data_IF_371240325051
#
_entry.id   IF_371240325051
#
_cell.length_a   1.000
_cell.length_b   1.000
_cell.length_c   1.000
_cell.angle_alpha   90.00
_cell.angle_beta   90.00
_cell.angle_gamma   90.00
#
_symmetry.space_group_name_H-M   'P 1'
#
loop_
_entity.id
_entity.type
_entity.pdbx_description
1 polymer ?
#
# COMPACT_ATOMS: atom_id res chain seq x y z
N UNK A 1 -0.11 32.46 -98.12
CA UNK A 1 0.85 33.23 -98.57
C UNK A 1 2.04 33.49 -96.71
N UNK A 2 3.42 32.62 -97.47
CA UNK A 2 4.19 32.79 -96.63
C UNK A 2 5.03 33.70 -96.87
N UNK A 3 6.00 33.71 -95.46
CA UNK A 3 6.75 34.82 -95.61
C UNK A 3 8.15 34.56 -95.74
N UNK A 4 9.00 34.96 -96.20
CA UNK A 4 10.54 34.36 -96.51
C UNK A 4 11.30 34.69 -95.81
N UNK A 5 12.37 33.27 -95.81
CA UNK A 5 13.47 33.69 -94.89
C UNK A 5 14.70 34.32 -95.85
N UNK A 6 15.26 35.16 -95.47
CA UNK A 6 16.23 36.10 -95.63
C UNK A 6 16.12 37.66 -94.65
N UNK A 7 17.12 37.43 -93.60
CA UNK A 7 17.88 38.03 -93.13
C UNK A 7 18.28 36.90 -91.58
N UNK A 8 19.50 36.26 -92.00
CA UNK A 8 20.23 35.98 -91.23
C UNK A 8 21.73 36.52 -91.47
N UNK A 9 21.41 37.79 -90.11
CA UNK A 9 23.19 37.73 -89.92
C UNK A 9 23.27 37.96 -88.04
N UNK A 10 24.27 37.68 -87.77
CA UNK A 10 24.72 36.83 -86.37
C UNK A 10 24.76 38.30 -85.51
N UNK A 11 24.27 38.67 -84.57
CA UNK A 11 25.00 39.71 -83.42
C UNK A 11 25.70 38.51 -82.62
N UNK A 12 27.07 38.62 -82.64
CA UNK A 12 27.93 38.07 -81.81
C UNK A 12 27.36 38.59 -80.83
N UNK A 13 26.77 37.59 -79.21
CA UNK A 13 26.99 38.08 -78.15
C UNK A 13 28.54 38.39 -77.58
N UNK A 14 28.92 39.35 -76.94
CA UNK A 14 30.08 39.46 -76.48
C UNK A 14 30.04 38.32 -75.00
N UNK A 15 31.62 37.26 -74.72
CA UNK A 15 31.67 36.70 -73.87
C UNK A 15 31.00 37.64 -72.36
N UNK A 16 29.91 37.32 -71.72
CA UNK A 16 29.30 38.11 -70.37
C UNK A 16 30.96 37.12 -69.36
N UNK A 17 31.86 38.04 -69.70
CA UNK A 17 32.56 37.73 -68.37
C UNK A 17 32.04 38.68 -66.95
N UNK A 18 31.34 38.40 -66.47
CA UNK A 18 31.12 38.26 -64.97
C UNK A 18 30.74 37.51 -64.32
N UNK A 19 31.28 35.93 -63.58
CA UNK A 19 30.80 35.27 -62.82
C UNK A 19 29.92 35.96 -61.94
N UNK A 20 28.70 35.33 -62.23
CA UNK A 20 27.53 35.63 -61.46
C UNK A 20 27.90 34.71 -60.35
N UNK A 21 29.02 35.23 -59.14
CA UNK A 21 28.79 34.90 -57.84
C UNK A 21 27.29 34.47 -57.44
N UNK A 22 26.10 33.95 -57.19
CA UNK A 22 25.01 33.78 -56.91
C UNK A 22 25.37 33.25 -55.35
N UNK A 23 25.64 33.90 -54.46
CA UNK A 23 25.38 33.57 -53.09
C UNK A 23 24.03 32.42 -53.08
N UNK A 24 24.15 31.47 -53.58
CA UNK A 24 23.13 30.74 -53.35
C UNK A 24 23.07 30.92 -51.59
N UNK A 25 22.36 31.69 -50.97
CA UNK A 25 21.47 31.90 -49.74
C UNK A 25 21.44 29.83 -49.34
N UNK A 26 22.15 30.14 -47.58
CA UNK A 26 22.20 28.91 -47.65
C UNK A 26 20.95 28.06 -47.45
N UNK A 27 20.55 26.91 -47.63
CA UNK A 27 19.32 26.00 -48.00
C UNK A 27 18.87 25.87 -46.46
N UNK A 28 17.34 25.82 -46.18
CA UNK A 28 16.93 26.02 -45.01
C UNK A 28 16.43 25.15 -44.21
N UNK A 29 17.39 23.37 -45.37
CA UNK A 29 17.31 22.58 -44.62
C UNK A 29 18.09 21.93 -44.18
N UNK A 30 19.44 22.37 -43.64
CA UNK A 30 20.20 21.41 -42.85
C UNK A 30 19.63 21.31 -41.32
N UNK A 31 18.76 19.96 -41.05
CA UNK A 31 18.48 19.31 -39.71
C UNK A 31 19.61 19.25 -38.99
N UNK A 32 20.23 20.21 -38.09
CA UNK A 32 20.90 20.65 -37.26
C UNK A 32 20.96 19.61 -36.22
N UNK A 33 21.78 18.20 -36.01
CA UNK A 33 21.86 17.05 -35.50
C UNK A 33 21.21 17.30 -33.74
N UNK A 34 20.85 16.25 -33.51
CA UNK A 34 20.38 16.19 -31.87
C UNK A 34 22.00 15.69 -31.10
N UNK A 35 21.84 16.92 -30.00
CA UNK A 35 23.07 16.42 -28.94
C UNK A 35 22.31 15.58 -27.80
N UNK A 36 23.14 14.42 -27.76
CA UNK A 36 22.48 13.53 -26.49
C UNK A 36 23.51 14.10 -25.15
N UNK A 37 23.02 14.06 -24.16
CA UNK A 37 24.20 13.94 -22.52
C UNK A 37 23.27 13.02 -21.95
N UNK A 38 24.25 12.37 -21.05
CA UNK A 38 23.64 11.93 -19.98
C UNK A 38 23.69 12.23 -18.06
N UNK A 39 22.74 12.63 -17.52
CA UNK A 39 22.86 14.12 -16.22
C UNK A 39 22.69 12.42 -15.18
N UNK A 40 23.40 11.88 -14.49
CA UNK A 40 23.43 11.29 -13.06
C UNK A 40 23.19 11.81 -11.62
N UNK A 41 22.07 11.93 -11.22
CA UNK A 41 21.98 12.50 -9.50
C UNK A 41 22.43 11.14 -8.60
N UNK A 42 23.00 11.90 -8.05
CA UNK A 42 23.14 10.90 -6.76
C UNK A 42 22.34 12.28 -5.81
N UNK A 43 21.25 11.17 -4.90
CA UNK A 43 20.57 12.10 -3.85
C UNK A 43 21.85 12.81 -2.41
N UNK A 44 23.15 12.71 -2.27
CA UNK A 44 24.21 12.76 -1.66
C UNK A 44 24.61 14.06 -2.18
N UNK A 45 24.76 14.20 -2.68
CA UNK A 45 24.71 15.77 -3.72
C UNK A 45 24.02 16.72 -3.32
N UNK A 46 22.83 16.91 -2.77
CA UNK A 46 21.78 17.82 -2.21
C UNK A 46 22.56 18.33 -1.42
N UNK A 47 22.13 19.46 -0.86
CA UNK A 47 22.64 20.76 0.29
C UNK A 47 21.46 19.95 1.14
N UNK A 48 22.40 18.83 2.14
CA UNK A 48 21.59 18.05 3.44
C UNK A 48 21.18 19.14 4.50
N UNK A 49 21.55 20.23 4.74
CA UNK A 49 20.86 21.65 5.76
C UNK A 49 19.89 21.98 4.97
N UNK A 50 19.62 22.01 3.70
CA UNK A 50 18.41 22.75 3.29
C UNK A 50 17.11 21.61 3.04
N UNK A 51 18.11 20.39 2.47
CA UNK A 51 16.85 18.94 2.62
C UNK A 51 17.47 17.86 3.16
N UNK A 52 17.37 18.18 4.19
CA UNK A 52 17.84 16.48 5.33
C UNK A 52 17.72 15.27 4.57
N UNK A 53 16.22 15.38 4.08
CA UNK A 53 15.83 14.27 3.82
C UNK A 53 16.11 13.61 2.12
N UNK A 54 16.21 12.41 1.51
CA UNK A 54 16.12 12.14 0.27
C UNK A 54 15.02 11.83 -0.34
N UNK A 55 13.94 12.45 0.15
CA UNK A 55 12.45 12.33 -0.27
C UNK A 55 12.55 13.35 -0.83
N UNK A 56 12.71 14.33 -0.51
CA UNK A 56 12.28 15.94 -1.39
C UNK A 56 13.65 17.09 -1.70
N UNK A 57 13.84 17.28 -2.32
CA UNK A 57 15.27 17.96 -2.47
C UNK A 57 15.38 18.64 -3.72
N UNK A 58 16.04 19.79 -4.12
CA UNK A 58 16.64 20.59 -5.06
C UNK A 58 17.89 20.48 -5.25
N UNK A 59 18.15 19.39 -6.93
CA UNK A 59 19.42 19.44 -7.25
C UNK A 59 19.76 20.61 -8.08
N UNK A 60 20.93 21.77 -8.28
CA UNK A 60 21.53 22.93 -9.49
C UNK A 60 22.44 22.03 -9.95
N UNK A 61 22.44 21.83 -11.60
CA UNK A 61 22.72 21.43 -12.48
C UNK A 61 24.04 21.98 -12.88
N UNK A 62 25.20 21.30 -12.81
CA UNK A 62 27.17 21.91 -13.20
C UNK A 62 26.99 22.49 -14.46
N UNK A 63 25.91 22.37 -15.70
CA UNK A 63 26.00 22.62 -16.60
C UNK A 63 24.66 22.93 -17.18
N UNK A 64 23.98 24.22 -17.69
CA UNK A 64 23.14 24.62 -18.11
C UNK A 64 22.64 23.56 -19.21
N UNK A 65 21.86 22.91 -19.32
CA UNK A 65 21.37 22.82 -20.58
C UNK A 65 19.81 23.49 -21.59
N UNK A 66 20.30 23.81 -22.35
CA UNK A 66 19.04 24.71 -23.60
C UNK A 66 18.77 23.98 -25.24
N UNK A 67 17.89 24.57 -24.92
CA UNK A 67 16.53 23.76 -26.17
C UNK A 67 16.63 22.22 -26.17
N UNK A 68 16.30 22.05 -24.88
CA UNK A 68 15.67 20.52 -24.36
C UNK A 68 14.86 19.84 -25.03
N UNK A 69 14.90 18.91 -25.91
CA UNK A 69 13.85 18.57 -26.45
C UNK A 69 13.27 17.27 -26.22
N UNK A 70 13.80 16.76 -24.77
CA UNK A 70 13.09 15.67 -24.36
C UNK A 70 14.30 14.95 -22.90
N UNK A 71 13.78 14.47 -22.06
CA UNK A 71 14.44 13.86 -21.04
C UNK A 71 13.70 12.55 -20.91
N UNK A 72 14.61 11.52 -20.62
CA UNK A 72 14.79 10.18 -20.67
C UNK A 72 15.20 9.35 -19.14
N UNK A 73 14.20 8.59 -18.47
CA UNK A 73 14.61 7.91 -17.07
C UNK A 73 15.56 6.76 -17.94
N UNK A 74 16.42 6.68 -17.54
CA UNK A 74 17.43 4.95 -18.24
C UNK A 74 17.53 4.47 -17.41
N UNK A 75 17.62 5.21 -15.81
CA UNK A 75 17.88 4.37 -14.92
C UNK A 75 17.23 4.80 -13.59
N UNK A 76 17.42 3.73 -12.37
CA UNK A 76 17.04 4.40 -10.98
C UNK A 76 17.48 3.10 -9.84
N UNK A 77 18.23 3.85 -9.23
CA UNK A 77 18.44 2.78 -7.91
C UNK A 77 17.62 3.26 -7.02
N UNK A 78 16.36 2.81 -6.42
CA UNK A 78 15.69 3.06 -4.85
C UNK A 78 16.07 2.27 -4.01
N UNK A 79 16.63 2.43 -2.98
CA UNK A 79 16.39 1.63 -1.50
C UNK A 79 14.88 1.11 -0.89
N UNK A 80 14.49 -0.06 -0.86
CA UNK A 80 13.29 -0.30 -0.70
C UNK A 80 14.19 -0.21 1.84
N UNK A 81 14.05 1.06 1.76
CA UNK A 81 14.25 1.55 3.15
C UNK A 81 13.02 1.95 4.32
N UNK A 82 11.99 2.33 3.44
CA UNK A 82 11.19 2.31 4.47
C UNK A 82 10.20 1.30 4.94
N UNK A 83 10.46 1.98 6.71
CA UNK A 83 9.61 0.96 7.48
C UNK A 83 8.44 0.36 7.61
N UNK A 84 7.82 -0.74 7.19
CA UNK A 84 6.45 -1.84 7.55
C UNK A 84 5.85 -0.76 8.22
N UNK A 85 5.75 -0.28 9.27
CA UNK A 85 5.45 0.40 10.13
C UNK A 85 6.14 1.45 10.17
N UNK A 86 5.29 2.97 10.28
CA UNK A 86 5.56 4.50 10.01
C UNK A 86 5.11 5.15 10.42
N UNK A 87 5.75 6.61 10.76
CA UNK A 87 4.42 7.48 11.15
C UNK A 87 3.48 7.96 10.11
N UNK A 88 3.00 7.58 9.05
CA UNK A 88 2.03 7.41 8.50
C UNK A 88 1.12 6.76 8.58
N UNK A 89 1.22 5.25 9.14
CA UNK A 89 0.50 3.98 9.32
C UNK A 89 0.90 2.98 10.67
N UNK A 90 0.55 4.01 12.09
CA UNK A 90 0.86 3.25 12.97
C UNK A 90 0.07 3.99 14.05
N UNK A 91 -1.45 4.27 13.59
CA UNK A 91 -2.11 4.72 14.73
C UNK A 91 -3.36 3.44 14.89
N UNK A 92 -4.09 3.50 15.92
CA UNK A 92 -5.50 2.48 16.12
C UNK A 92 -6.19 3.14 16.83
N UNK A 93 -7.46 3.92 16.54
CA UNK A 93 -8.36 4.06 16.97
C UNK A 93 -9.49 3.24 17.68
N UNK A 94 -9.41 3.05 18.84
CA UNK A 94 -10.20 2.33 19.98
C UNK A 94 -11.19 3.18 20.41
N UNK A 95 -12.64 2.73 20.28
CA UNK A 95 -13.98 3.28 21.35
C UNK A 95 -14.50 2.10 21.86
N UNK A 96 -14.66 2.19 23.42
CA UNK A 96 -15.28 1.28 24.36
C UNK A 96 -16.35 2.12 24.77
N UNK A 97 -17.65 1.36 25.04
CA UNK A 97 -18.64 1.91 25.94
C UNK A 97 -19.08 1.25 27.30
N UNK A 98 -19.24 1.94 28.05
CA UNK A 98 -19.44 0.98 29.65
C UNK A 98 -20.76 0.01 29.43
N UNK A 99 -21.04 -1.15 29.75
CA UNK A 99 -22.31 -2.13 29.75
C UNK A 99 -23.68 -1.11 29.86
N UNK A 100 -23.79 -0.36 30.01
CA UNK A 100 -24.93 0.82 30.10
C UNK A 100 -25.25 1.44 29.10
N UNK A 101 -24.25 2.17 27.93
CA UNK A 101 -24.09 2.82 26.68
C UNK A 101 -24.28 3.98 27.23
N UNK A 102 -23.92 4.81 27.84
CA UNK A 102 -23.88 6.16 28.66
C UNK A 102 -22.93 6.90 28.88
N UNK A 103 -21.30 5.76 28.68
CA UNK A 103 -20.43 6.43 28.34
C UNK A 103 -19.15 5.78 27.34
N UNK A 104 -18.71 6.55 26.62
CA UNK A 104 -17.79 6.34 25.77
C UNK A 104 -16.46 6.88 25.98
N UNK A 105 -15.33 5.99 25.66
CA UNK A 105 -13.91 5.89 25.94
C UNK A 105 -12.98 6.14 24.24
N UNK A 106 -13.07 6.74 24.08
CA UNK A 106 -11.87 6.98 22.98
C UNK A 106 -10.64 7.10 23.55
N UNK A 107 -9.52 6.08 22.36
CA UNK A 107 -8.01 5.46 22.70
C UNK A 107 -7.95 5.37 21.39
N UNK A 108 -6.38 6.00 21.45
CA UNK A 108 -5.56 6.35 20.41
C UNK A 108 -4.14 5.70 20.83
N UNK A 109 -4.18 4.36 20.10
CA UNK A 109 -2.95 3.25 20.25
C UNK A 109 -1.82 3.33 19.39
N UNK A 110 -0.92 4.12 19.38
CA UNK A 110 0.55 4.04 18.53
C UNK A 110 1.35 2.74 18.50
N UNK A 111 1.89 2.26 17.12
CA UNK A 111 2.73 1.34 17.15
C UNK A 111 3.88 1.95 17.07
N UNK A 112 4.87 1.20 17.88
CA UNK A 112 6.27 1.51 17.39
C UNK A 112 6.72 1.64 16.07
N UNK A 113 7.46 2.41 15.72
CA UNK A 113 7.58 2.05 14.18
C UNK A 113 8.92 1.64 13.96
N UNK A 114 9.13 0.84 12.76
CA UNK A 114 9.98 -0.30 12.62
C UNK A 114 9.59 -1.36 11.20
N UNK A 115 10.44 -2.40 11.08
CA UNK A 115 9.79 -2.98 10.76
C UNK A 115 9.41 -4.60 11.45
N UNK A 116 8.39 -5.15 10.98
CA UNK A 116 7.53 -6.42 11.96
C UNK A 116 6.89 -7.87 10.66
N UNK A 117 7.62 -8.44 11.17
CA UNK A 117 6.78 -9.65 10.39
C UNK A 117 5.14 -9.73 11.22
N UNK A 118 4.21 -10.59 10.81
CA UNK A 118 3.28 -10.56 11.02
C UNK A 118 3.12 -10.68 12.47
N UNK A 119 3.93 -11.85 12.64
CA UNK A 119 3.80 -12.20 14.12
C UNK A 119 3.93 -11.02 14.75
N UNK A 120 5.44 -10.61 14.79
CA UNK A 120 5.83 -9.45 15.31
C UNK A 120 5.16 -8.48 16.15
N UNK A 121 3.94 -8.22 14.58
CA UNK A 121 3.16 -6.95 14.96
C UNK A 121 2.38 -7.36 15.91
N UNK A 122 1.44 -8.55 15.84
CA UNK A 122 0.52 -9.32 16.45
C UNK A 122 0.99 -9.05 17.95
N UNK A 123 2.46 -9.72 17.89
CA UNK A 123 2.55 -9.30 19.43
C UNK A 123 2.81 -8.24 20.18
N UNK A 124 3.42 -7.02 19.27
CA UNK A 124 3.25 -5.46 19.49
C UNK A 124 2.09 -5.22 19.83
N UNK A 125 0.54 -5.27 18.80
CA UNK A 125 -0.18 -5.10 19.06
C UNK A 125 -1.00 -5.11 20.67
N UNK A 126 -0.91 -6.73 20.80
CA UNK A 126 -1.33 -7.62 21.64
C UNK A 126 -0.43 -6.28 23.80
N UNK A 127 0.79 -6.05 22.95
CA UNK A 127 1.81 -5.75 24.44
C UNK A 127 0.91 -4.46 24.77
N UNK A 128 0.44 -3.66 23.10
CA UNK A 128 -0.24 -1.93 23.63
C UNK A 128 -1.81 -2.28 23.99
N UNK A 129 -2.36 -3.33 23.55
CA UNK A 129 -3.99 -3.79 24.21
C UNK A 129 -3.97 -4.30 25.37
N UNK A 130 -2.71 -4.79 26.36
CA UNK A 130 -2.32 -4.99 27.53
C UNK A 130 -2.74 -4.18 28.30
N UNK A 131 -2.52 -2.83 28.60
CA UNK A 131 -2.59 -1.76 29.00
C UNK A 131 -3.19 -1.76 30.04
N UNK A 132 -3.24 -1.24 31.25
CA UNK A 132 -4.45 -1.18 32.69
C UNK A 132 -5.02 -0.07 31.69
N UNK A 133 -5.21 0.50 30.95
CA UNK A 133 -6.15 1.53 30.71
C UNK A 133 -7.41 1.46 30.06
N UNK A 134 -7.57 0.25 29.55
CA UNK A 134 -8.59 -0.59 28.56
C UNK A 134 -9.56 -0.69 29.69
N UNK A 135 -10.74 -0.48 30.00
CA UNK A 135 -12.20 -1.55 30.50
C UNK A 135 -12.02 -3.03 30.04
N UNK A 136 -12.07 -3.11 29.18
CA UNK A 136 -12.01 -4.52 28.14
C UNK A 136 -10.94 -5.09 28.61
N UNK A 137 -10.46 -6.25 28.07
CA UNK A 137 -9.46 -7.08 28.29
C UNK A 137 -9.25 -7.66 26.31
N UNK A 138 -7.92 -6.98 25.91
CA UNK A 138 -8.12 -7.42 24.45
C UNK A 138 -6.77 -8.68 23.86
N UNK A 139 -7.49 -9.32 22.88
CA UNK A 139 -6.08 -9.76 21.96
C UNK A 139 -6.61 -9.99 20.11
N UNK A 140 -5.45 -9.75 20.23
CA UNK A 140 -5.28 -9.53 18.92
C UNK A 140 -4.31 -11.12 17.81
N UNK A 141 -5.60 -11.47 17.05
CA UNK A 141 -4.86 -12.87 16.41
C UNK A 141 -4.93 -12.79 15.55
N UNK A 142 -4.02 -13.68 14.22
CA UNK A 142 -4.14 -13.64 12.96
C UNK A 142 -4.40 -15.19 12.33
N UNK A 143 -4.86 -14.98 11.06
CA UNK A 143 -5.51 -16.15 10.60
C UNK A 143 -4.47 -16.93 9.46
N UNK A 144 -2.99 -17.71 9.76
CA UNK A 144 -2.47 -18.08 8.59
C UNK A 144 -2.67 -18.21 7.23
N UNK A 145 -3.89 -18.93 7.26
CA UNK A 145 -4.17 -19.67 6.03
C UNK A 145 -5.17 -18.53 5.15
N UNK A 146 -6.10 -17.62 5.95
CA UNK A 146 -6.78 -16.23 5.12
C UNK A 146 -6.16 -15.10 5.17
N UNK A 147 -4.75 -15.29 5.89
CA UNK A 147 -4.15 -14.01 5.97
C UNK A 147 -4.67 -12.86 7.02
N UNK A 148 -5.70 -12.86 7.98
CA UNK A 148 -6.67 -11.99 7.85
C UNK A 148 -6.04 -11.47 9.88
N UNK A 149 -6.67 -10.69 10.28
CA UNK A 149 -6.65 -9.93 11.82
C UNK A 149 -7.60 -10.23 12.17
N UNK A 150 -7.41 -10.47 13.36
CA UNK A 150 -8.95 -10.35 14.42
C UNK A 150 -8.64 -9.89 15.65
N UNK A 151 -9.18 -8.75 15.77
CA UNK A 151 -9.08 -7.70 17.05
C UNK A 151 -10.04 -8.59 18.10
N UNK A 152 -9.72 -9.15 19.21
CA UNK A 152 -10.93 -9.50 20.25
C UNK A 152 -11.19 -8.82 21.50
N UNK A 153 -12.09 -8.84 22.06
CA UNK A 153 -12.17 -7.85 23.48
C UNK A 153 -12.95 -8.83 24.79
N UNK A 154 -13.12 -8.40 25.76
CA UNK A 154 -13.72 -9.27 26.65
C UNK A 154 -15.30 -8.47 26.74
N UNK A 155 -15.65 -7.26 25.85
CA UNK A 155 -16.42 -6.33 25.51
C UNK A 155 -17.06 -5.88 24.57
N UNK A 156 -18.03 -5.01 24.71
CA UNK A 156 -18.38 -4.05 23.14
C UNK A 156 -17.34 -3.23 22.75
N UNK A 157 -16.75 -2.61 21.49
CA UNK A 157 -16.10 -2.39 21.61
C UNK A 157 -16.32 -2.19 19.79
N UNK A 158 -15.66 -0.67 19.39
CA UNK A 158 -15.89 -0.22 18.15
C UNK A 158 -13.76 -0.04 17.81
N UNK A 159 -13.88 -0.34 16.30
CA UNK A 159 -12.58 0.04 16.02
C UNK A 159 -12.92 1.48 15.01
N UNK A 160 -12.30 2.41 15.15
CA UNK A 160 -12.61 3.79 13.76
C UNK A 160 -11.38 3.64 13.38
N UNK A 161 -11.38 3.22 12.00
CA UNK A 161 -10.75 3.39 10.57
C UNK A 161 -11.37 4.20 9.34
N UNK A 162 -13.06 5.20 10.02
CA UNK A 162 -13.14 6.11 9.17
C UNK A 162 -12.63 7.32 9.00
N UNK A 163 -12.33 8.05 7.89
CA UNK A 163 -11.93 9.00 8.33
C UNK A 163 -12.26 10.10 7.55
N UNK A 164 -12.18 11.16 6.89
CA UNK A 164 -12.62 12.27 6.27
C UNK A 164 -13.00 12.09 4.92
N UNK A 165 -14.16 12.46 3.70
CA UNK A 165 -14.44 12.01 2.41
C UNK A 165 -14.25 13.08 1.57
N UNK A 166 -13.70 12.30 0.95
CA UNK A 166 -13.02 13.05 -0.51
C UNK A 166 -13.94 13.05 -1.72
N UNK A 167 -14.22 14.33 -1.59
CA UNK A 167 -15.56 14.74 -3.01
C UNK A 167 -14.89 14.51 -4.00
N UNK A 168 -14.62 13.26 -4.94
CA UNK A 168 -14.29 13.24 -6.34
C UNK A 168 -14.94 13.63 -7.06
N UNK A 169 -14.72 15.04 -7.94
CA UNK A 169 -16.05 15.36 -8.76
C UNK A 169 -16.10 14.84 -10.09
N UNK A 170 -15.47 13.50 -10.66
CA UNK A 170 -15.77 13.00 -11.51
C UNK A 170 -16.45 11.73 -11.67
N UNK A 171 -17.30 11.18 -10.39
CA UNK A 171 -18.14 9.95 -10.15
C UNK A 171 -18.91 10.63 -9.29
N UNK A 172 -20.58 10.17 -9.25
CA UNK A 172 -21.48 10.43 -8.53
C UNK A 172 -21.53 10.11 -7.08
N UNK A 173 -20.18 9.65 -6.60
CA UNK A 173 -20.10 9.06 -5.02
C UNK A 173 -18.65 9.69 -4.00
N UNK A 174 -18.82 9.24 -3.35
CA UNK A 174 -17.76 9.80 -2.03
C UNK A 174 -16.57 9.00 -1.83
N UNK A 175 -15.34 9.23 -2.10
CA UNK A 175 -14.36 8.01 -1.60
C UNK A 175 -14.00 8.59 0.17
N UNK A 176 -14.66 7.58 0.85
CA UNK A 176 -14.05 6.82 2.23
C UNK A 176 -12.07 7.22 2.65
N UNK A 177 -12.04 8.11 3.04
CA UNK A 177 -10.28 8.11 3.55
C UNK A 177 -10.01 7.52 5.26
N UNK A 178 -8.72 6.65 5.05
CA UNK A 178 -8.36 6.39 6.85
C UNK A 178 -8.28 7.84 7.57
N UNK A 179 -8.30 8.31 8.38
CA UNK A 179 -7.64 8.80 9.40
C UNK A 179 -6.82 8.99 9.12
N UNK A 180 -5.73 10.26 9.48
CA UNK A 180 -4.49 10.22 9.70
C UNK A 180 -3.65 9.08 10.53
N UNK A 181 -2.42 8.49 10.08
CA UNK A 181 -1.67 7.39 10.40
C UNK A 181 -2.08 6.04 10.70
N UNK A 182 -3.44 5.77 10.23
CA UNK A 182 -3.91 4.66 10.33
C UNK A 182 -3.34 3.13 9.70
N UNK A 183 -3.26 2.84 10.73
CA UNK A 183 -2.65 1.07 10.24
C UNK A 183 -3.79 0.28 9.67
N UNK A 184 -4.60 0.47 9.90
CA UNK A 184 -6.39 -0.30 9.32
C UNK A 184 -6.11 -1.09 8.04
N UNK A 185 -5.59 -0.32 6.94
CA UNK A 185 -5.21 -0.37 5.82
C UNK A 185 -4.34 -1.63 5.20
N UNK A 186 -2.99 -1.45 6.36
CA UNK A 186 -2.18 -2.57 6.35
C UNK A 186 -2.57 -3.96 7.30
N UNK A 187 -3.38 -3.41 8.28
CA UNK A 187 -4.29 -4.56 8.84
C UNK A 187 -5.44 -5.52 8.15
N UNK A 188 -5.68 -4.74 7.22
CA UNK A 188 -7.00 -5.30 5.80
C UNK A 188 -8.21 -4.73 6.32
N UNK A 189 -8.13 -4.10 6.97
CA UNK A 189 -9.81 -3.13 7.29
C UNK A 189 -9.91 -2.24 6.42
N UNK A 190 -11.25 -2.16 5.56
CA UNK A 190 -11.26 -0.88 4.82
C UNK A 190 -11.78 0.31 5.84
N UNK A 191 -11.95 1.65 5.18
CA UNK A 191 -11.58 3.10 5.69
C UNK A 191 -13.71 3.04 6.65
N UNK A 192 -13.80 2.48 7.41
CA UNK A 192 -14.80 2.19 7.69
C UNK A 192 -15.12 2.27 9.80
N UNK A 193 -15.98 2.31 9.96
CA UNK A 193 -16.16 2.37 11.36
C UNK A 193 -16.64 0.50 11.54
N UNK A 194 -16.17 0.18 12.69
CA UNK A 194 -16.26 -1.32 12.78
C UNK A 194 -16.60 -1.68 14.40
N UNK A 195 -18.24 -2.20 14.62
CA UNK A 195 -18.46 -2.16 16.39
C UNK A 195 -18.48 -3.81 16.20
N UNK A 196 -18.23 -3.91 17.79
CA UNK A 196 -18.92 -5.23 18.19
C UNK A 196 -19.69 -4.68 19.42
N UNK A 197 -21.37 -4.88 18.87
CA UNK A 197 -22.15 -5.31 20.18
C UNK A 197 -22.45 -6.65 21.10
N UNK A 198 -22.04 -6.49 22.10
CA UNK A 198 -23.03 -7.63 22.94
C UNK A 198 -24.08 -9.12 21.87
N UNK A 199 -23.84 -9.36 21.50
CA UNK A 199 -24.76 -10.26 20.67
C UNK A 199 -25.23 -11.69 21.82
N UNK A 200 -26.06 -11.61 22.72
CA UNK A 200 -26.54 -12.79 23.15
C UNK A 200 -27.72 -13.45 23.01
N UNK A 201 -26.67 -14.51 22.72
CA UNK A 201 -27.83 -15.72 22.36
C UNK A 201 -27.54 -16.56 23.00
N UNK A 202 -28.84 -17.49 22.93
CA UNK A 202 -28.88 -18.38 24.08
C UNK A 202 -28.14 -19.99 23.90
N UNK A 203 -28.16 -20.57 24.21
CA UNK A 203 -27.12 -21.82 23.85
C UNK A 203 -27.69 -22.49 24.96
N UNK A 204 -28.74 -24.31 24.13
CA UNK A 204 -29.35 -24.72 24.62
C UNK A 204 -28.93 -26.03 24.74
N UNK A 205 -27.76 -26.36 23.65
CA UNK A 205 -27.24 -27.77 23.55
C UNK A 205 -25.61 -27.75 23.40
N UNK A 206 -24.96 -28.36 24.26
CA UNK A 206 -23.71 -28.83 23.72
C UNK A 206 -23.62 -29.96 23.77
N UNK A 207 -22.90 -30.68 22.50
CA UNK A 207 -22.83 -32.37 22.30
C UNK A 207 -21.50 -32.60 21.43
N UNK A 208 -21.48 -33.40 22.24
CA UNK A 208 -20.01 -34.30 21.20
C UNK A 208 -20.52 -35.02 19.93
N UNK A 209 -19.80 -34.63 18.98
CA UNK A 209 -19.74 -34.98 17.85
C UNK A 209 -18.73 -35.85 16.85
N UNK A 210 -18.92 -36.84 16.65
CA UNK A 210 -18.16 -37.51 15.17
C UNK A 210 -18.09 -36.56 13.91
N UNK A 211 -16.87 -36.10 13.24
CA UNK A 211 -16.99 -35.36 12.13
C UNK A 211 -15.69 -35.95 11.43
N UNK A 212 -16.68 -36.95 9.89
CA UNK A 212 -15.80 -37.17 9.36
C UNK A 212 -15.44 -37.01 8.21
N UNK A 213 -15.25 -35.48 8.46
CA UNK A 213 -14.50 -34.76 7.14
C UNK A 213 -13.07 -34.37 7.05
N UNK A 214 -12.62 -34.88 6.33
CA UNK A 214 -11.20 -34.14 6.19
C UNK A 214 -11.17 -32.76 6.08
N UNK A 215 -10.74 -31.90 7.14
CA UNK A 215 -10.78 -30.38 7.61
C UNK A 215 -9.07 -30.17 6.33
N UNK A 216 -9.89 -29.88 5.49
CA UNK A 216 -8.30 -28.67 4.89
C UNK A 216 -9.06 -27.57 5.12
N UNK A 217 -7.88 -26.98 5.81
CA UNK A 217 -7.83 -25.66 6.13
C UNK A 217 -8.10 -24.33 7.22
N UNK A 218 -7.99 -25.30 8.42
CA UNK A 218 -7.82 -24.17 9.85
C UNK A 218 -6.83 -24.27 9.88
N UNK A 219 -5.61 -23.23 10.79
CA UNK A 219 -4.52 -23.24 10.41
C UNK A 219 -4.11 -23.71 11.69
N UNK A 220 -5.19 -23.99 13.28
CA UNK A 220 -4.48 -24.38 14.31
C UNK A 220 -3.41 -25.42 14.07
N UNK A 221 -3.76 -26.28 13.38
CA UNK A 221 -2.89 -27.49 13.23
C UNK A 221 -2.11 -27.39 11.93
N UNK A 222 -0.56 -26.47 13.03
CA UNK A 222 0.41 -27.10 12.55
C UNK A 222 1.00 -28.03 12.45
N UNK A 223 1.93 -28.72 11.31
CA UNK A 223 2.79 -29.90 11.20
C UNK A 223 2.89 -30.46 12.73
N UNK A 224 2.52 -31.22 13.09
CA UNK A 224 2.78 -31.72 14.30
C UNK A 224 1.90 -31.36 15.84
N UNK A 225 0.77 -31.09 15.58
CA UNK A 225 0.14 -31.03 16.52
C UNK A 225 -1.45 -32.33 16.08
N UNK A 226 -1.14 -33.03 17.16
CA UNK A 226 -2.42 -33.98 17.06
C UNK A 226 -3.75 -33.50 16.52
N UNK A 227 -4.58 -33.71 15.63
CA UNK A 227 -6.10 -33.21 15.65
C UNK A 227 -6.96 -33.65 17.11
N UNK A 228 -7.94 -32.43 17.48
CA UNK A 228 -8.64 -32.98 18.58
C UNK A 228 -9.45 -33.62 18.54
N UNK A 229 -9.20 -34.91 19.55
CA UNK A 229 -10.02 -36.34 19.56
C UNK A 229 -11.72 -35.73 19.04
N UNK A 230 -11.57 -34.86 19.54
CA UNK A 230 -13.28 -34.76 20.00
C UNK A 230 -13.57 -33.27 19.92
N UNK A 231 -14.67 -32.89 18.92
CA UNK A 231 -15.41 -31.73 18.31
C UNK A 231 -16.86 -32.10 18.87
N UNK A 232 -16.74 -30.66 19.18
CA UNK A 232 -18.67 -30.25 19.92
C UNK A 232 -19.42 -29.80 18.93
N UNK A 233 -20.77 -30.31 18.87
CA UNK A 233 -21.86 -29.32 18.06
C UNK A 233 -22.44 -28.71 18.65
N UNK A 234 -22.81 -27.51 18.94
CA UNK A 234 -23.14 -26.23 19.42
C UNK A 234 -24.73 -26.33 19.14
N UNK A 235 -26.03 -26.29 19.94
CA UNK A 235 -26.96 -26.08 19.02
C UNK A 235 -27.69 -24.19 20.12
N UNK A 236 -28.08 -23.51 19.45
CA UNK A 236 -28.45 -22.53 19.79
C UNK A 236 -30.02 -22.07 19.85
N UNK A 237 -30.74 -21.73 20.82
CA UNK A 237 -32.13 -21.62 20.44
C UNK A 237 -32.34 -20.01 20.07
N UNK A 238 -32.70 -19.48 19.19
CA UNK A 238 -32.76 -18.26 18.24
C UNK A 238 -31.60 -17.67 18.08
N UNK A 239 -30.45 -18.52 17.93
CA UNK A 239 -29.43 -17.94 17.69
C UNK A 239 -29.11 -17.79 16.19
N UNK A 240 -28.28 -16.92 16.24
CA UNK A 240 -27.67 -16.36 14.54
C UNK A 240 -26.58 -16.50 14.03
N UNK A 241 -26.31 -18.20 14.04
CA UNK A 241 -25.12 -18.34 13.89
C UNK A 241 -24.45 -18.15 12.72
N UNK A 242 -24.65 -18.41 11.11
CA UNK A 242 -24.61 -17.91 9.90
C UNK A 242 -24.23 -16.59 10.28
N UNK A 243 -25.34 -15.51 10.31
CA UNK A 243 -25.00 -13.94 10.49
C UNK A 243 -23.89 -13.56 10.75
N UNK A 244 -23.81 -14.03 12.47
CA UNK A 244 -22.79 -13.67 13.48
C UNK A 244 -21.79 -14.25 13.16
N UNK A 245 -21.06 -15.56 12.95
CA UNK A 245 -20.18 -15.92 13.09
C UNK A 245 -19.33 -16.28 11.62
N UNK A 246 -17.76 -16.74 11.35
CA UNK A 246 -17.67 -17.69 10.14
C UNK A 246 -16.60 -18.95 10.90
N UNK A 247 -16.06 -19.38 10.14
CA UNK A 247 -15.73 -20.28 10.42
C UNK A 247 -14.31 -20.04 10.95
N UNK A 248 -13.28 -21.23 11.62
CA UNK A 248 -12.19 -20.39 12.52
C UNK A 248 -12.31 -19.30 13.56
N UNK A 249 -13.59 -18.69 13.56
CA UNK A 249 -13.96 -17.79 14.56
C UNK A 249 -14.11 -18.54 15.94
N UNK A 250 -14.03 -17.69 17.31
CA UNK A 250 -14.08 -18.25 18.63
C UNK A 250 -14.95 -17.87 19.07
N UNK A 251 -15.99 -18.86 19.77
CA UNK A 251 -17.38 -18.61 20.73
C UNK A 251 -16.75 -19.12 21.94
N UNK A 252 -16.72 -17.66 22.89
CA UNK A 252 -17.17 -17.53 23.94
C UNK A 252 -18.30 -17.90 24.91
N UNK A 253 -18.92 -19.01 25.40
CA UNK A 253 -19.72 -19.67 26.17
C UNK A 253 -19.78 -19.58 27.90
N UNK A 254 -19.97 -18.93 28.32
CA UNK A 254 -20.95 -18.35 29.49
C UNK A 254 -21.51 -20.12 30.60
N UNK A 255 -21.20 -20.21 31.06
CA UNK A 255 -22.11 -21.46 32.11
C UNK A 255 -23.04 -20.41 33.16
N UNK A 256 -23.84 -21.00 34.40
CA UNK A 256 -24.60 -20.82 35.12
C UNK A 256 -23.71 -20.03 35.91
N UNK A 257 -22.29 -20.41 36.39
CA UNK A 257 -21.51 -19.76 37.51
C UNK A 257 -21.19 -19.30 36.80
N UNK A 258 -20.98 -18.16 35.67
CA UNK A 258 -20.45 -16.99 35.29
C UNK A 258 -19.13 -17.90 34.42
N UNK A 259 -18.45 -19.02 34.88
CA UNK A 259 -17.19 -19.49 33.97
C UNK A 259 -16.99 -19.24 32.47
N UNK A 260 -15.98 -18.45 31.54
CA UNK A 260 -15.67 -18.44 30.82
C UNK A 260 -15.44 -20.09 30.01
N UNK A 261 -16.11 -20.75 28.86
CA UNK A 261 -15.76 -21.68 28.00
C UNK A 261 -15.52 -21.23 26.46
N UNK A 262 -14.25 -21.40 25.95
CA UNK A 262 -14.00 -21.14 24.91
C UNK A 262 -13.42 -22.34 23.85
N UNK A 263 -14.51 -22.02 22.49
CA UNK A 263 -14.48 -22.93 21.40
C UNK A 263 -14.08 -22.07 20.23
N UNK A 264 -13.26 -23.04 19.58
CA UNK A 264 -13.00 -22.84 18.20
C UNK A 264 -13.84 -23.16 16.72
N UNK A 265 -14.74 -22.16 16.17
CA UNK A 265 -15.91 -22.47 15.37
C UNK A 265 -14.85 -23.30 14.42
N UNK A 266 -15.00 -24.75 13.76
CA UNK A 266 -15.02 -25.55 12.45
C UNK A 266 -15.94 -24.96 11.57
N UNK A 267 -17.16 -25.43 11.65
CA UNK A 267 -18.16 -25.17 10.30
C UNK A 267 -19.04 -24.97 10.70
N UNK A 268 -19.85 -23.83 10.35
CA UNK A 268 -21.48 -23.53 10.32
C UNK A 268 -22.59 -23.93 9.65
N UNK A 269 -22.98 -24.55 10.17
CA UNK A 269 -24.26 -25.47 9.64
C UNK A 269 -25.01 -24.75 9.25
N UNK A 270 -25.91 -24.28 9.71
CA UNK A 270 -27.12 -23.21 10.00
C UNK A 270 -26.97 -22.08 11.08
N UNK A 271 -28.34 -21.47 11.08
CA UNK A 271 -28.40 -19.97 11.87
C UNK A 271 -28.52 -20.44 13.64
N UNK A 272 -28.48 -21.45 13.93
CA UNK A 272 -29.13 -22.95 14.97
C UNK A 272 -27.70 -23.35 15.50
N UNK A 273 -26.94 -23.91 14.36
CA UNK A 273 -25.87 -24.90 14.56
C UNK A 273 -24.68 -24.47 13.86
N UNK A 274 -23.49 -25.40 15.19
CA UNK A 274 -22.26 -24.85 14.12
C UNK A 274 -21.44 -25.72 15.19
N UNK A 275 -20.55 -26.29 14.49
CA UNK A 275 -19.31 -27.33 15.11
C UNK A 275 -18.48 -26.41 15.55
N UNK A 276 -17.31 -27.31 16.86
CA UNK A 276 -16.39 -26.37 17.26
C UNK A 276 -15.41 -27.02 18.32
N UNK A 277 -14.11 -27.12 18.52
CA UNK A 277 -13.17 -27.78 19.65
C UNK A 277 -13.03 -26.94 20.71
N UNK A 278 -13.50 -27.36 21.95
CA UNK A 278 -13.00 -26.38 23.33
C UNK A 278 -11.69 -26.61 23.70
N UNK A 279 -11.42 -25.11 24.01
CA UNK A 279 -10.10 -24.77 24.31
C UNK A 279 -10.07 -24.85 26.00
N UNK A 280 -9.34 -24.99 26.53
CA UNK A 280 -9.14 -25.23 28.11
C UNK A 280 -7.84 -23.66 27.87
N UNK A 281 -8.28 -22.81 29.12
CA UNK A 281 -7.20 -21.80 28.55
C UNK A 281 -6.45 -22.49 30.23
N UNK A 282 -5.23 -22.58 29.91
CA UNK A 282 -4.17 -22.97 30.66
C UNK A 282 -3.19 -21.84 31.28
N UNK A 283 -3.86 -21.39 32.38
CA UNK A 283 -2.97 -20.18 32.90
C UNK A 283 -1.61 -20.94 33.51
N UNK A 284 -0.88 -20.24 32.31
CA UNK A 284 0.78 -20.19 33.06
C UNK A 284 0.98 -19.24 33.88
N UNK A 285 0.76 -19.49 35.00
CA UNK A 285 0.86 -18.64 36.02
C UNK A 285 2.45 -17.81 36.24
N UNK A 286 3.04 -17.15 35.53
CA UNK A 286 4.37 -16.75 35.52
C UNK A 286 3.91 -15.41 34.54
N UNK A 287 4.43 -14.25 34.77
CA UNK A 287 4.26 -13.08 33.68
C UNK A 287 5.69 -12.93 33.30
N UNK A 288 5.60 -13.48 31.57
CA UNK A 288 6.60 -13.02 30.41
C UNK A 288 5.79 -13.51 28.87
N UNK A 289 5.01 -12.29 28.54
CA UNK A 289 5.59 -12.30 26.82
C UNK A 289 5.74 -13.45 26.12
N UNK A 290 4.82 -14.17 26.68
CA UNK A 290 4.25 -15.88 25.41
C UNK A 290 3.07 -15.86 25.44
N UNK A 291 2.22 -16.45 23.91
CA UNK A 291 1.71 -16.37 23.65
C UNK A 291 0.58 -17.14 24.47
N UNK A 292 -0.96 -16.85 24.86
CA UNK A 292 -2.02 -17.65 25.57
C UNK A 292 -1.72 -19.34 24.73
N UNK A 293 -0.83 -20.20 24.90
CA UNK A 293 -1.59 -21.57 24.70
C UNK A 293 -2.47 -22.53 24.90
N UNK A 294 -3.62 -22.72 24.28
CA UNK A 294 -4.59 -23.38 24.51
C UNK A 294 -4.12 -24.74 24.46
N UNK A 295 -4.58 -25.14 25.36
CA UNK A 295 -4.79 -26.83 25.41
C UNK A 295 -5.98 -27.49 25.19
N UNK A 296 -6.39 -28.43 23.89
CA UNK A 296 -8.12 -28.89 24.06
C UNK A 296 -7.91 -29.52 25.49
N UNK A 297 -9.19 -29.63 25.94
CA UNK A 297 -9.71 -30.24 27.26
C UNK A 297 -10.68 -31.51 26.58
N UNK A 298 -11.02 -32.55 27.34
CA UNK A 298 -11.34 -33.79 27.23
C UNK A 298 -12.79 -34.10 27.73
N UNK A 299 -13.02 -32.99 28.54
CA UNK A 299 -14.07 -32.81 29.67
C UNK A 299 -15.47 -32.32 29.80
N UNK A 300 -15.43 -31.67 28.26
CA UNK A 300 -17.07 -31.29 28.68
C UNK A 300 -17.83 -32.20 28.06
N UNK A 301 -18.21 -33.05 28.69
CA UNK A 301 -18.95 -34.13 28.54
C UNK A 301 -21.30 -33.68 28.93
N UNK A 302 -21.26 -34.10 27.23
CA UNK A 302 -23.45 -34.02 27.20
C UNK A 302 -24.00 -32.80 28.57
N UNK A 303 -24.20 -31.87 28.12
CA UNK A 303 -24.89 -30.99 29.53
C UNK A 303 -26.42 -30.99 28.98
N UNK A 304 -27.01 -30.81 30.35
CA UNK A 304 -28.30 -31.52 30.37
C UNK A 304 -29.19 -30.21 29.17
N UNK A 305 -30.15 -31.07 29.04
CA UNK A 305 -31.42 -29.41 27.79
C UNK A 305 -32.09 -28.52 29.11
N UNK A 306 -31.87 -27.76 28.61
CA UNK A 306 -32.56 -26.10 29.49
C UNK A 306 -31.26 -24.98 30.39
N UNK A 307 -29.54 -25.84 30.18
CA UNK A 307 -28.46 -24.86 30.60
C UNK A 307 -28.63 -23.31 29.33
N UNK A 308 -29.43 -22.20 29.59
CA UNK A 308 -28.86 -20.94 29.48
C UNK A 308 -27.68 -20.53 28.95
N UNK A 309 -26.82 -20.62 28.20
CA UNK A 309 -25.53 -20.33 27.90
C UNK A 309 -25.85 -18.72 26.94
N UNK A 310 -25.04 -17.86 27.59
CA UNK A 310 -24.92 -16.53 26.91
C UNK A 310 -23.73 -16.99 25.68
N UNK A 311 -23.68 -17.07 24.64
CA UNK A 311 -22.82 -16.63 24.04
C UNK A 311 -22.14 -15.18 23.67
N UNK A 312 -21.22 -14.81 23.18
CA UNK A 312 -20.63 -13.67 22.63
C UNK A 312 -19.71 -13.49 21.56
N UNK A 313 -20.03 -12.52 20.64
CA UNK A 313 -18.92 -12.13 19.44
C UNK A 313 -18.23 -11.76 19.99
N UNK A 314 -17.01 -11.74 20.35
CA UNK A 314 -16.65 -10.66 21.04
C UNK A 314 -15.12 -9.65 20.28
N UNK A 315 -15.28 -9.85 18.59
CA UNK A 315 -14.28 -9.59 17.98
C UNK A 315 -14.84 -9.05 16.43
N UNK A 316 -13.74 -8.57 15.88
CA UNK A 316 -13.63 -7.92 14.69
C UNK A 316 -12.25 -8.53 14.13
N UNK A 317 -13.08 -8.97 12.48
CA UNK A 317 -12.50 -9.60 11.55
C UNK A 317 -12.07 -8.53 10.70
N UNK A 318 -10.67 -8.43 9.92
CA UNK A 318 -10.54 -7.45 9.06
C UNK A 318 -11.28 -8.46 7.73
N UNK A 319 -12.04 -7.70 6.90
CA UNK A 319 -12.56 -8.00 6.02
C UNK A 319 -11.97 -8.53 4.57
N UNK A 320 -10.24 -8.01 4.20
CA UNK A 320 -9.44 -8.22 3.60
C UNK A 320 -8.32 -9.04 4.83
N UNK A 321 -7.20 -9.70 3.40
CA UNK A 321 -5.97 -10.21 4.05
C UNK A 321 -5.08 -8.98 4.45
N UNK A 322 -4.24 -8.92 5.65
CA UNK A 322 -3.25 -8.27 5.98
C UNK A 322 -1.91 -7.35 4.86
N UNK A 323 -1.38 -6.65 4.45
CA UNK A 323 -0.72 -6.34 3.83
C UNK A 323 0.91 -5.59 4.29
N UNK A 324 1.65 -5.93 4.56
CA UNK A 324 2.53 -5.19 5.29
C UNK A 324 3.52 -4.77 4.30
N UNK A 325 3.66 -4.74 3.01
CA UNK A 325 4.33 -4.44 2.15
C UNK A 325 3.78 -3.75 0.66
N UNK A 326 2.18 -2.81 1.68
CA UNK A 326 1.48 -2.85 0.55
C UNK A 326 2.24 -1.39 -0.34
N UNK A 327 3.18 -0.77 -0.73
CA UNK A 327 3.63 0.36 -0.87
C UNK A 327 4.70 -0.78 -2.09
N UNK A 328 3.59 -0.91 -3.22
CA UNK A 328 4.39 -1.59 -4.84
C UNK A 328 5.36 -0.71 -5.37
N UNK A 329 5.12 0.40 -5.29
CA UNK A 329 5.86 1.58 -5.97
C UNK A 329 5.78 3.16 -5.26
N UNK A 330 6.72 3.66 -5.85
CA UNK A 330 6.64 4.73 -5.75
C UNK A 330 5.98 5.80 -6.74
N UNK A 331 6.36 6.86 -6.60
CA UNK A 331 5.64 8.09 -7.76
C UNK A 331 7.07 8.88 -7.60
N UNK A 332 7.46 9.05 -8.23
CA UNK A 332 9.05 10.26 -8.91
C UNK A 332 8.25 11.32 -9.42
N UNK A 333 8.01 12.72 -8.72
CA UNK A 333 7.68 13.53 -9.17
C UNK A 333 9.28 14.73 -9.48
N UNK A 334 9.47 14.97 -10.52
CA UNK A 334 10.21 16.17 -10.75
C UNK A 334 9.66 17.01 -11.20
N UNK A 335 9.28 18.33 -10.87
CA UNK A 335 8.62 19.66 -11.03
C UNK A 335 8.81 19.80 -12.30
N UNK A 336 10.32 20.16 -12.79
CA UNK A 336 10.24 20.30 -14.69
C UNK A 336 10.03 19.39 -15.41
N UNK A 337 9.91 18.23 -14.91
CA UNK A 337 9.34 17.15 -16.22
C UNK A 337 7.79 16.24 -15.92
N UNK A 338 7.16 17.01 -15.50
CA UNK A 338 5.57 16.86 -15.05
C UNK A 338 4.94 16.10 -16.40
N UNK A 339 4.75 14.62 -16.18
CA UNK A 339 3.85 14.54 -17.10
C UNK A 339 2.80 13.65 -17.83
N UNK A 340 2.35 13.01 -16.29
CA UNK A 340 1.41 11.97 -16.04
C UNK A 340 0.55 12.60 -15.60
N UNK A 341 -0.90 12.24 -16.11
CA UNK A 341 -2.11 12.21 -15.63
C UNK A 341 -3.07 11.43 -15.19
N UNK A 342 -3.83 11.46 -14.18
CA UNK A 342 -4.12 10.47 -13.17
C UNK A 342 -5.14 10.99 -12.31
N UNK A 343 -6.18 10.37 -12.43
CA UNK A 343 -7.46 10.74 -10.95
C UNK A 343 -6.40 10.30 -9.91
N UNK A 344 -5.86 9.71 -9.53
CA UNK A 344 -5.54 9.52 -8.23
C UNK A 344 -4.05 11.49 -7.86
N UNK A 345 -4.51 12.27 -6.76
CA UNK A 345 -3.97 13.18 -7.01
C UNK A 345 -2.27 12.96 -6.50
N UNK A 346 -1.83 11.76 -5.52
CA UNK A 346 -0.79 11.37 -5.64
C UNK A 346 0.29 10.87 -7.00
N UNK A 347 -0.93 10.93 -8.08
CA UNK A 347 0.09 10.49 -9.61
C UNK A 347 -0.14 11.43 -10.09
N UNK A 348 -1.06 12.15 -10.07
CA UNK A 348 -1.40 13.46 -11.30
C UNK A 348 0.04 14.69 -11.07
N UNK A 349 0.57 15.13 -12.00
CA UNK A 349 1.52 15.64 -12.35
C UNK A 349 2.82 14.59 -12.05
N UNK A 350 2.65 13.83 -11.92
CA UNK A 350 4.26 12.95 -11.59
C UNK A 350 5.09 13.01 -12.82
N UNK A 351 6.18 12.66 -12.88
CA UNK A 351 7.21 11.97 -14.22
C UNK A 351 7.55 10.85 -14.12
N UNK A 352 7.36 9.96 -13.27
CA UNK A 352 7.88 8.47 -13.20
C UNK A 352 6.79 7.33 -12.38
N UNK A 353 6.44 6.41 -12.58
CA UNK A 353 6.00 5.81 -11.30
C UNK A 353 7.31 4.28 -11.46
N UNK A 354 7.81 4.32 -10.44
CA UNK A 354 8.60 2.88 -9.93
C UNK A 354 8.12 2.14 -9.16
N UNK A 355 8.04 0.73 -9.94
CA UNK A 355 7.90 -0.21 -9.14
C UNK A 355 8.95 -0.49 -8.20
N UNK A 356 8.43 -1.21 -6.87
CA UNK A 356 9.37 -1.38 -5.81
C UNK A 356 9.66 -2.90 -6.15
N UNK A 357 10.32 -3.95 -6.17
CA UNK A 357 10.90 -5.31 -5.77
C UNK A 357 10.72 -5.67 -4.79
N UNK A 358 10.08 -6.96 -4.46
CA UNK A 358 10.10 -7.39 -3.09
C UNK A 358 11.81 -7.65 -2.67
N UNK A 359 12.78 -7.62 -3.05
CA UNK A 359 13.79 -7.93 -2.78
C UNK A 359 15.10 -6.49 -2.13
N UNK A 360 15.13 -6.47 -1.18
CA UNK A 360 15.75 -5.36 -0.16
C UNK A 360 16.59 -4.38 -1.22
N UNK A 361 16.82 -4.29 -2.38
CA UNK A 361 16.98 -3.55 -3.01
C UNK A 361 16.25 -3.10 -4.75
N UNK A 362 15.49 -2.08 -5.09
CA UNK A 362 15.17 -2.09 -5.90
C UNK A 362 16.05 -1.29 -6.99
N UNK A 363 16.98 -2.19 -7.88
CA UNK A 363 17.54 -1.64 -9.04
C UNK A 363 16.77 -1.56 -10.24
N UNK A 364 15.98 -0.67 -11.02
CA UNK A 364 15.09 -0.67 -11.42
C UNK A 364 16.57 0.20 -12.99
N UNK A 365 16.94 -1.11 -13.52
CA UNK A 365 17.15 -0.27 -15.08
C UNK A 365 15.91 -0.42 -15.34
N UNK A 366 15.77 1.25 -16.19
CA UNK A 366 14.21 1.29 -17.37
C UNK A 366 15.27 1.12 -18.68
N UNK A 367 15.73 0.07 -18.56
CA UNK A 367 16.81 0.36 -19.98
C UNK A 367 15.72 -0.66 -20.85
N UNK A 368 15.10 0.73 -21.99
CA UNK A 368 13.90 0.15 -22.75
C UNK A 368 14.30 -0.86 -23.18
N UNK A 369 15.66 -1.53 -23.61
CA UNK A 369 16.16 -2.74 -24.51
C UNK A 369 15.45 -3.77 -23.97
N UNK A 370 14.87 -4.00 -22.72
CA UNK A 370 14.36 -4.95 -22.11
C UNK A 370 12.41 -4.88 -21.62
N UNK A 371 12.37 -3.84 -21.51
CA UNK A 371 11.00 -3.55 -21.48
C UNK A 371 10.56 -2.34 -22.72
N UNK A 372 9.82 -2.77 -23.82
CA UNK A 372 9.66 -1.81 -24.64
C UNK A 372 8.60 -0.75 -24.82
N UNK A 373 7.60 -1.18 -23.64
CA UNK A 373 6.59 -0.59 -23.47
C UNK A 373 6.65 0.67 -22.58
N UNK A 374 7.71 0.73 -22.16
CA UNK A 374 7.60 1.75 -20.66
C UNK A 374 8.80 2.57 -20.29
N UNK A 375 8.68 3.61 -21.48
CA UNK A 375 9.61 4.87 -21.84
C UNK A 375 9.50 5.84 -20.32
N UNK A 376 10.22 6.10 -19.91
CA UNK A 376 9.94 7.28 -19.33
C UNK A 376 10.18 8.53 -19.26
N UNK A 377 9.85 8.76 -20.55
CA UNK A 377 10.09 10.21 -21.14
C UNK A 377 9.42 11.79 -21.18
N UNK A 378 9.63 12.39 -21.29
CA UNK A 378 9.00 13.85 -21.03
C UNK A 378 9.52 14.45 -22.43
N UNK A 379 8.74 14.77 -23.19
CA UNK A 379 8.61 15.34 -24.63
C UNK A 379 8.41 17.33 -24.35
N UNK A 380 9.31 17.92 -25.06
CA UNK A 380 9.40 19.35 -24.73
C UNK A 380 8.58 19.91 -26.26
N UNK A 381 7.18 20.33 -25.91
CA UNK A 381 7.01 21.29 -27.55
C UNK A 381 6.09 22.45 -26.82
N UNK A 382 6.90 23.47 -27.31
CA UNK A 382 7.88 23.92 -28.00
C UNK A 382 9.17 23.17 -27.12
N UNK A 383 11.01 23.11 -27.56
CA UNK A 383 11.64 22.91 -26.64
C UNK A 383 11.43 23.69 -25.63
N UNK A 384 12.28 22.95 -24.68
CA UNK A 384 12.41 24.09 -23.03
C UNK A 384 13.51 24.51 -23.54
N UNK A 385 13.66 25.88 -23.06
CA UNK A 385 15.31 26.91 -23.09
C UNK A 385 15.84 26.91 -22.51
N UNK A 386 15.71 26.64 -21.25
CA UNK A 386 16.42 26.34 -20.11
C UNK A 386 15.89 25.62 -19.38
N UNK A 387 17.32 24.54 -18.75
CA UNK A 387 16.95 23.90 -18.03
C UNK A 387 18.48 23.71 -16.56
N UNK A 388 18.20 24.17 -15.41
CA UNK A 388 19.65 24.50 -14.33
C UNK A 388 19.25 24.09 -13.32
N UNK A 389 18.06 23.35 -12.62
CA UNK A 389 18.15 22.70 -11.97
C UNK A 389 16.62 21.32 -11.62
N UNK A 390 16.85 20.48 -11.13
CA UNK A 390 15.66 19.77 -11.11
C UNK A 390 15.11 19.97 -9.16
N UNK A 391 13.77 19.57 -9.66
CA UNK A 391 12.73 19.76 -7.96
C UNK A 391 12.21 18.21 -8.00
N UNK A 392 12.81 17.43 -7.30
CA UNK A 392 12.51 16.36 -7.38
C UNK A 392 11.99 15.49 -5.59
N UNK A 393 11.00 14.67 -5.68
CA UNK A 393 10.25 14.31 -4.67
C UNK A 393 9.76 13.23 -4.84
N UNK A 394 9.79 12.09 -4.10
CA UNK A 394 9.29 10.93 -3.83
C UNK A 394 8.04 10.30 -3.40
N UNK A 395 6.83 10.20 -3.50
CA UNK A 395 5.62 10.05 -2.74
C UNK A 395 5.06 8.60 -2.92
N UNK A 396 4.43 8.23 -2.06
CA UNK A 396 4.08 6.28 -1.30
C UNK A 396 2.72 6.88 -2.64
N UNK A 397 2.43 5.88 -3.12
CA UNK A 397 0.72 6.03 -3.70
C UNK A 397 -0.44 6.29 -2.65
N UNK A 398 0.12 6.58 -2.18
CA UNK A 398 -1.25 7.48 -0.87
C UNK A 398 -1.04 8.79 -0.69
N UNK A 399 0.43 9.23 -1.49
CA UNK A 399 0.60 10.61 -1.44
C UNK A 399 1.58 11.22 -0.37
N UNK A 400 1.73 9.99 0.69
CA UNK A 400 2.95 10.65 1.62
C UNK A 400 4.27 10.42 1.08
N UNK A 401 5.31 11.43 1.50
CA UNK A 401 6.58 11.08 1.39
C UNK A 401 7.09 9.97 1.27
N UNK A 402 7.79 9.53 0.56
CA UNK A 402 8.47 7.99 0.96
C UNK A 402 9.59 8.36 2.20
N UNK A 403 10.00 7.23 3.07
CA UNK A 403 10.64 7.41 4.04
C UNK A 403 11.76 6.47 3.69
N UNK A 404 13.25 7.39 2.83
CA UNK A 404 14.27 6.69 3.01
C UNK A 404 15.34 6.19 4.48
N UNK A 405 14.61 6.76 5.55
CA UNK A 405 15.51 6.30 6.75
C UNK A 405 16.78 6.47 6.45
N UNK A 406 17.65 7.57 5.88
CA UNK A 406 18.94 7.86 5.75
C UNK A 406 19.68 7.48 4.84
N UNK A 407 18.67 6.14 3.98
CA UNK A 407 19.39 5.56 2.94
C UNK A 407 19.05 6.70 1.54
N UNK A 408 20.21 6.33 0.64
CA UNK A 408 20.60 7.33 -0.69
C UNK A 408 20.14 6.51 -1.70
N UNK A 409 19.66 7.11 -2.78
CA UNK A 409 19.61 7.01 -3.97
C UNK A 409 19.92 7.30 -5.19
N UNK A 410 19.77 6.83 -6.18
CA UNK A 410 20.50 7.15 -7.48
C UNK A 410 19.28 7.28 -8.67
N UNK A 411 19.43 8.03 -9.56
CA UNK A 411 18.62 8.44 -10.82
C UNK A 411 19.56 8.83 -12.04
N UNK A 412 19.53 8.16 -13.39
CA UNK A 412 20.26 8.62 -14.69
C UNK A 412 19.66 8.98 -15.71
N UNK A 413 19.51 10.12 -15.91
CA UNK A 413 18.51 10.41 -17.19
C UNK A 413 19.39 10.90 -18.45
N UNK A 414 18.58 10.89 -19.45
CA UNK A 414 18.96 10.91 -20.87
C UNK A 414 18.30 12.07 -21.30
N UNK A 415 19.15 13.26 -21.74
CA UNK A 415 18.87 14.57 -22.13
C UNK A 415 19.16 14.42 -23.63
N UNK A 416 18.14 14.71 -24.41
CA UNK A 416 18.51 15.46 -25.81
C UNK A 416 18.26 16.83 -25.88
N UNK A 417 18.94 17.32 -27.04
CA UNK A 417 19.20 19.08 -27.03
C UNK A 417 18.73 19.05 -28.37
N UNK A 418 18.58 20.38 -28.92
CA UNK A 418 18.67 20.52 -30.64
C UNK A 418 20.10 21.70 -30.38
N UNK A 419 21.14 21.05 -31.65
CA UNK A 419 21.99 21.62 -31.81
C UNK A 419 21.55 23.07 -31.75
N UNK A 420 22.03 24.18 -31.47
CA UNK A 420 22.39 25.64 -32.32
C UNK A 420 23.55 25.98 -32.96
N UNK A 421 23.64 26.42 -34.01
CA UNK A 421 24.70 26.69 -34.70
C UNK A 421 25.75 28.01 -33.51
N UNK A 422 26.84 27.56 -33.35
CA UNK A 422 27.64 29.00 -32.69
C UNK A 422 27.87 29.75 -33.28
N UNK A 423 27.49 31.10 -33.50
CA UNK A 423 26.97 31.80 -34.04
C UNK A 423 28.38 32.75 -34.36
N UNK A 424 29.99 32.48 -34.27
CA UNK A 424 30.75 32.88 -34.49
C UNK A 424 32.01 32.13 -34.24
N UNK A 425 32.21 31.32 -35.47
CA UNK A 425 33.42 30.56 -35.48
C UNK A 425 33.71 31.01 -37.56
N UNK A 426 34.73 31.76 -37.43
CA UNK A 426 34.38 32.86 -38.69
C UNK A 426 34.25 34.20 -38.98
N UNK A 427 34.62 35.08 -38.75
CA UNK A 427 36.23 36.07 -39.01
C UNK A 427 36.98 36.74 -37.86
#
# INVERSE_FOLDING_TARGET
>A
MEYPDSFRNTMQIPPNTYEVNTVRGNDPTTVYGNIEKRLIIDSRDRNSKNYPRASNYIIKLNEQFRNVTSIELTRAQIPQSGYTINNNNNVINLIESNDLNTVTYCYTLEVKVGDYTIQELVNQLNILFCSNKFKHKYKVVYNKCTGKITIKSSGSFELNFKGDVHIDNTHAGFKRLYPPNSIGKLLGFNPELYGVENNNGTIIKIKKARYDKNLCCCPVFGAGLEKPDKMYRITGLNSEFKTTFNDCDYLYIYDQNGYEHTFLIVEIIDDTRLYAYYLKPTIVDTCHCHPICFKYDDTFDNTPAGVNFRYIKKGITAPNKYDLFYNRYLVLHIKELERLRSKETSVMDSFAIIPLNDKSNSLINVDASKYPTSKEIKYFTPPLGKLDRLTIQFLTYDGYEYDFNGVEHYLDLRINMLNQQGKYLNM
#
